data_IF_316406004947
#
_entry.id   IF_316406004947
#
_cell.length_a   1.000
_cell.length_b   1.000
_cell.length_c   1.000
_cell.angle_alpha   90.00
_cell.angle_beta   90.00
_cell.angle_gamma   90.00
#
_symmetry.space_group_name_H-M   'P 1'
#
loop_
_entity.id
_entity.type
_entity.pdbx_description
1 polymer ?
#
# COMPACT_ATOMS: atom_id res chain seq x y z
N UNK A 1 -20.42 1.12 24.05
CA UNK A 1 -19.63 0.01 23.48
C UNK A 1 -18.80 0.13 22.80
N UNK A 2 -17.42 -0.08 23.03
CA UNK A 2 -16.49 0.13 22.09
C UNK A 2 -16.21 -0.51 20.72
N UNK A 3 -16.70 -0.52 19.67
CA UNK A 3 -16.32 -1.62 18.57
C UNK A 3 -15.43 -2.51 18.75
N UNK A 4 -15.72 -3.62 18.56
CA UNK A 4 -14.69 -4.55 18.79
C UNK A 4 -14.30 -4.62 17.35
N UNK A 5 -13.18 -4.52 17.18
CA UNK A 5 -12.29 -4.66 15.90
C UNK A 5 -12.62 -6.30 15.32
N UNK A 6 -13.18 -6.42 13.98
CA UNK A 6 -13.70 -7.99 13.29
C UNK A 6 -12.31 -8.46 13.73
N UNK A 7 -12.16 -10.05 13.71
CA UNK A 7 -10.59 -10.63 14.02
C UNK A 7 -10.13 -10.77 12.90
N UNK A 8 -10.38 -10.50 11.52
CA UNK A 8 -10.04 -10.62 10.52
C UNK A 8 -10.62 -9.48 9.49
N UNK A 9 -9.51 -9.11 8.77
CA UNK A 9 -10.01 -8.13 7.53
C UNK A 9 -9.48 -8.96 6.29
N UNK A 10 -10.55 -8.68 5.72
CA UNK A 10 -10.53 -8.93 3.76
C UNK A 10 -11.35 -7.37 3.10
N UNK A 11 -10.24 -6.90 2.60
CA UNK A 11 -10.86 -5.95 1.70
C UNK A 11 -10.95 -6.05 0.38
N UNK A 12 -12.03 -5.44 -0.49
CA UNK A 12 -12.29 -6.18 -2.04
C UNK A 12 -11.44 -5.04 -2.36
N UNK A 13 -10.17 -4.73 -2.95
CA UNK A 13 -9.39 -3.62 -3.78
C UNK A 13 -9.88 -3.30 -4.91
N UNK A 14 -10.80 -4.16 -5.61
CA UNK A 14 -11.21 -3.81 -6.64
C UNK A 14 -12.34 -2.96 -6.89
N UNK A 15 -13.26 -2.90 -5.80
CA UNK A 15 -14.10 -2.13 -5.27
C UNK A 15 -13.47 -0.12 -5.02
N UNK A 16 -12.59 -0.31 -4.57
CA UNK A 16 -12.24 0.97 -4.24
C UNK A 16 -11.81 2.00 -5.16
N UNK A 17 -11.55 1.83 -6.59
CA UNK A 17 -11.46 2.96 -7.59
C UNK A 17 -12.71 3.75 -7.76
N UNK A 18 -12.74 5.00 -7.69
CA UNK A 18 -13.62 6.03 -7.30
C UNK A 18 -13.91 6.50 -6.11
N UNK A 19 -13.21 5.84 -5.25
CA UNK A 19 -13.56 6.15 -3.69
C UNK A 19 -12.09 6.91 -2.81
N UNK A 20 -12.21 7.52 -2.11
CA UNK A 20 -11.11 8.15 -1.04
C UNK A 20 -10.39 7.55 -0.47
N UNK A 21 -9.43 7.16 -0.58
CA UNK A 21 -8.35 6.49 0.33
C UNK A 21 -8.65 6.61 1.95
N UNK A 22 -8.67 7.68 2.30
CA UNK A 22 -9.01 7.91 3.83
C UNK A 22 -10.64 7.75 4.24
N UNK A 23 -11.42 7.45 3.16
CA UNK A 23 -12.52 6.60 3.88
C UNK A 23 -12.77 5.26 3.89
N UNK A 24 -11.40 4.18 3.27
CA UNK A 24 -11.35 3.42 3.50
C UNK A 24 -11.00 2.95 5.09
N UNK A 25 -11.50 1.39 5.54
CA UNK A 25 -11.23 1.16 7.02
C UNK A 25 -9.46 1.09 7.33
N UNK A 26 -8.91 0.30 6.46
CA UNK A 26 -7.67 -0.14 6.47
C UNK A 26 -6.20 1.56 6.60
N UNK A 27 -7.01 3.17 6.81
CA UNK A 27 -6.52 4.09 6.62
C UNK A 27 -6.29 4.09 8.22
N UNK A 28 -7.52 4.24 8.85
CA UNK A 28 -7.95 3.76 10.45
C UNK A 28 -6.65 3.02 11.13
N UNK A 29 -6.42 2.07 10.66
CA UNK A 29 -5.54 0.60 11.11
C UNK A 29 -3.94 1.21 10.98
N UNK A 30 -3.67 2.21 10.16
CA UNK A 30 -2.26 2.72 10.17
C UNK A 30 -1.86 3.37 11.53
N UNK A 31 -0.51 2.83 11.79
CA UNK A 31 0.00 3.42 12.96
C UNK A 31 0.44 5.06 13.09
N UNK A 32 0.37 5.20 11.87
CA UNK A 32 0.21 7.07 12.01
C UNK A 32 -0.30 7.03 10.53
N UNK A 33 -1.37 8.11 10.15
CA UNK A 33 -2.24 8.61 9.59
C UNK A 33 -0.95 8.83 7.97
N UNK A 34 -1.93 8.80 7.21
CA UNK A 34 -1.30 9.41 5.79
C UNK A 34 -0.45 10.61 5.71
N UNK A 35 0.40 11.35 4.85
CA UNK A 35 0.82 12.24 4.65
C UNK A 35 -0.53 13.18 4.29
N UNK A 36 -1.12 14.13 4.53
CA UNK A 36 -2.13 15.04 4.48
C UNK A 36 -1.89 15.40 2.99
N UNK A 37 -0.72 15.61 2.35
CA UNK A 37 -0.40 16.19 0.87
C UNK A 37 -1.19 14.64 -0.28
N UNK A 38 -1.26 13.68 0.33
CA UNK A 38 -2.32 12.73 -0.44
C UNK A 38 -3.24 13.08 -0.73
N UNK A 39 -4.20 13.97 -0.48
CA UNK A 39 -5.10 14.43 -0.97
C UNK A 39 -4.77 15.34 -2.06
N UNK A 40 -3.29 15.69 -2.59
CA UNK A 40 -3.14 16.71 -3.47
C UNK A 40 -2.15 15.78 -4.63
N UNK A 41 -2.44 16.14 -5.64
CA UNK A 41 -1.65 15.78 -7.03
C UNK A 41 -1.75 14.02 -7.01
N UNK A 42 -0.67 13.59 -7.74
CA UNK A 42 -0.85 12.22 -7.88
C UNK A 42 0.26 11.50 -6.92
N UNK A 43 -0.12 10.42 -6.53
CA UNK A 43 0.45 9.16 -5.38
C UNK A 43 0.69 7.93 -5.91
N UNK A 44 1.42 7.18 -5.32
CA UNK A 44 1.46 6.12 -5.32
C UNK A 44 1.26 5.55 -4.05
N UNK A 45 0.52 4.36 -3.89
CA UNK A 45 0.35 3.78 -2.61
C UNK A 45 0.34 2.04 -2.62
N UNK A 46 1.44 1.19 -2.32
CA UNK A 46 1.46 0.02 -2.09
C UNK A 46 1.32 -0.51 -0.29
N UNK A 47 0.71 -1.36 -0.51
CA UNK A 47 0.81 -2.60 0.73
C UNK A 47 1.33 -3.64 0.25
N UNK A 48 2.58 -3.86 1.19
CA UNK A 48 3.54 -5.09 1.37
C UNK A 48 3.87 -6.00 2.38
N UNK A 49 4.69 -6.81 2.16
CA UNK A 49 4.81 -7.98 3.79
C UNK A 49 6.56 -7.40 3.56
N UNK A 50 7.08 -7.50 4.74
CA UNK A 50 8.12 -7.14 5.03
C UNK A 50 9.83 -8.43 4.21
N UNK A 51 9.04 -9.50 4.61
CA UNK A 51 9.54 -10.31 4.14
C UNK A 51 9.27 -11.17 2.17
N UNK A 52 8.52 -10.74 1.54
CA UNK A 52 8.19 -11.28 0.44
C UNK A 52 9.08 -10.16 -0.89
N UNK A 53 8.98 -11.34 -1.32
CA UNK A 53 10.36 -10.99 -2.40
C UNK A 53 9.95 -10.42 -3.19
N UNK A 54 8.15 -10.76 -4.47
CA UNK A 54 8.39 -10.05 -5.02
C UNK A 54 7.86 -8.65 -4.41
N UNK A 55 7.47 -8.11 -3.27
CA UNK A 55 6.97 -6.85 -2.90
C UNK A 55 8.47 -6.14 -3.15
N UNK A 56 9.46 -6.89 -3.00
CA UNK A 56 10.90 -5.97 -2.83
C UNK A 56 11.33 -6.19 -4.39
N UNK A 57 10.67 -7.13 -4.65
CA UNK A 57 11.58 -6.89 -6.48
C UNK A 57 10.30 -5.75 -6.80
N UNK A 58 9.46 -5.24 -6.87
CA UNK A 58 8.48 -4.54 -7.56
C UNK A 58 8.93 -3.29 -7.03
N UNK A 59 9.42 -2.51 -5.52
CA UNK A 59 9.87 -1.76 -4.82
C UNK A 59 11.67 -1.69 -5.90
N UNK A 60 12.20 -2.29 -5.83
CA UNK A 60 13.51 -2.30 -5.99
C UNK A 60 13.69 -2.01 -7.82
N UNK A 61 12.42 -2.18 -8.34
CA UNK A 61 12.68 -2.07 -9.89
C UNK A 61 11.96 -0.52 -9.94
N UNK A 62 11.02 -0.28 -9.43
CA UNK A 62 10.17 0.59 -9.57
C UNK A 62 10.32 2.61 -8.06
N UNK A 63 10.56 1.83 -7.52
CA UNK A 63 10.82 2.74 -6.02
C UNK A 63 12.26 3.25 -5.57
N UNK A 64 13.43 2.64 -6.42
CA UNK A 64 14.70 2.26 -5.41
C UNK A 64 15.74 3.86 -5.84
N UNK A 65 15.24 4.81 -6.52
CA UNK A 65 15.73 5.91 -6.93
C UNK A 65 14.60 6.81 -6.32
N UNK A 66 15.53 8.21 -7.04
CA UNK A 66 14.37 9.68 -6.84
C UNK A 66 13.37 9.22 -7.10
N UNK A 67 12.35 9.42 -6.51
CA UNK A 67 10.99 9.53 -6.49
C UNK A 67 10.48 11.02 -7.42
N UNK A 68 9.95 11.13 -8.29
CA UNK A 68 8.85 11.42 -9.73
C UNK A 68 7.25 12.08 -8.86
N UNK A 69 6.95 11.12 -8.58
CA UNK A 69 5.85 10.92 -7.49
C UNK A 69 5.99 10.26 -6.05
N UNK A 70 5.21 11.35 -5.41
CA UNK A 70 5.47 10.88 -3.94
C UNK A 70 4.74 9.37 -3.78
N UNK A 71 5.65 8.43 -3.19
CA UNK A 71 5.18 7.19 -3.02
C UNK A 71 5.05 6.76 -1.18
N UNK A 72 3.43 6.26 -1.33
CA UNK A 72 3.65 5.92 0.44
C UNK A 72 3.65 4.49 0.83
N UNK A 73 4.21 3.47 1.09
CA UNK A 73 4.18 2.54 1.70
C UNK A 73 3.54 1.76 2.69
N UNK A 74 2.97 0.88 2.91
CA UNK A 74 2.25 0.35 4.43
C UNK A 74 2.27 -0.98 4.40
N UNK A 75 3.23 -1.79 5.46
CA UNK A 75 3.61 -2.87 5.78
C UNK A 75 2.92 -3.28 6.59
N UNK A 76 2.37 -4.57 6.57
CA UNK A 76 1.41 -5.77 6.81
C UNK A 76 2.26 -6.23 8.20
N UNK A 77 1.75 -5.95 9.55
CA UNK A 77 2.94 -6.48 10.58
C UNK A 77 2.47 -7.97 11.09
N UNK A 78 2.72 -8.86 10.21
CA UNK A 78 2.29 -10.25 10.32
C UNK A 78 3.26 -11.30 9.91
N UNK A 79 4.67 -10.71 9.84
CA UNK A 79 5.56 -11.09 9.34
C UNK A 79 6.79 -11.50 10.38
N UNK A 80 7.20 -11.69 10.31
CA UNK A 80 8.70 -12.55 11.48
C UNK A 80 9.85 -11.46 11.50
N UNK A 81 9.85 -10.35 12.25
CA UNK A 81 11.08 -9.23 11.98
C UNK A 81 12.25 -9.96 11.33
N UNK A 82 12.58 -11.08 12.03
CA UNK A 82 14.12 -11.52 11.60
C UNK A 82 13.91 -12.27 9.83
N UNK A 83 13.04 -12.26 9.69
CA UNK A 83 13.23 -12.67 7.99
C UNK A 83 12.43 -11.39 7.02
N UNK A 84 12.94 -10.24 7.55
CA UNK A 84 12.50 -8.77 6.56
C UNK A 84 13.98 -8.74 5.71
N UNK A 85 13.23 -8.34 4.90
CA UNK A 85 14.16 -8.20 3.65
C UNK A 85 14.69 -6.72 3.74
N UNK A 86 16.01 -6.11 2.90
CA UNK A 86 16.14 -5.05 3.02
C UNK A 86 15.41 -4.21 2.06
N UNK A 87 14.75 -2.99 2.76
CA UNK A 87 13.90 -2.52 2.13
C UNK A 87 14.18 -1.27 0.73
N UNK A 88 14.28 -1.29 -0.27
CA UNK A 88 14.94 -0.08 -1.15
C UNK A 88 14.71 1.12 -1.51
N UNK A 89 13.41 1.55 -1.36
CA UNK A 89 12.75 2.54 -1.49
C UNK A 89 12.97 4.05 -0.31
N UNK A 90 13.90 4.68 -0.34
CA UNK A 90 14.46 5.82 0.64
C UNK A 90 13.88 6.46 0.74
N UNK A 91 13.51 7.18 -0.41
CA UNK A 91 12.34 8.30 -0.69
C UNK A 91 10.61 7.94 -0.15
N UNK A 92 10.36 6.87 0.31
CA UNK A 92 8.51 6.27 0.50
C UNK A 92 8.38 7.01 1.55
N UNK A 93 7.36 7.48 2.14
CA UNK A 93 6.58 7.64 2.75
C UNK A 93 6.09 5.91 3.55
N UNK A 94 7.32 5.45 4.98
CA UNK A 94 6.66 3.92 5.24
C UNK A 94 5.49 4.28 6.49
N UNK A 95 4.69 3.63 6.26
CA UNK A 95 3.55 3.19 7.38
C UNK A 95 3.64 1.76 7.49
N UNK A 96 2.97 1.36 8.79
CA UNK A 96 2.63 0.26 9.56
C UNK A 96 1.48 0.32 9.79
N UNK A 97 0.68 -1.13 9.18
CA UNK A 97 -0.44 -1.30 10.20
C UNK A 97 -0.41 -1.74 11.33
N UNK A 98 -1.52 -1.58 12.44
CA UNK A 98 -2.26 -2.23 13.63
C UNK A 98 -1.61 -3.33 13.91
N UNK A 99 -0.84 -3.90 14.13
CA UNK A 99 -1.21 -5.60 15.28
C UNK A 99 -2.69 -5.65 15.55
N UNK A 100 -3.39 -6.99 15.27
CA UNK A 100 -4.31 -7.39 16.20
C UNK A 100 -5.22 -8.24 15.07
N UNK A 101 -6.02 -7.30 13.80
CA UNK A 101 -6.57 -8.02 12.57
C UNK A 101 -5.70 -9.15 11.88
N UNK A 102 -6.30 -10.26 11.56
CA UNK A 102 -5.54 -11.18 10.77
C UNK A 102 -6.04 -10.12 9.26
N UNK A 103 -4.82 -10.17 8.65
CA UNK A 103 -4.81 -9.44 7.15
C UNK A 103 -5.18 -10.16 5.88
N UNK A 104 -6.10 -10.38 5.48
CA UNK A 104 -6.26 -11.28 4.54
C UNK A 104 -5.97 -10.54 3.20
N UNK A 105 -4.75 -10.24 2.80
CA UNK A 105 -4.59 -9.40 1.26
C UNK A 105 -3.77 -9.85 0.87
N UNK A 106 -3.77 -10.09 -0.86
CA UNK A 106 -2.77 -10.29 -1.20
C UNK A 106 -1.68 -9.34 -1.08
N UNK A 107 0.13 -9.27 -1.51
CA UNK A 107 0.64 -8.71 -1.56
C UNK A 107 1.78 -8.57 -2.87
N UNK A 108 2.19 -8.30 -3.36
CA UNK A 108 2.16 -6.50 -3.25
C UNK A 108 0.80 -6.13 -3.86
N UNK A 109 0.17 -5.40 -3.26
CA UNK A 109 -0.63 -4.57 -3.86
C UNK A 109 -1.01 -2.64 -3.82
N UNK A 110 -0.55 -2.61 -5.45
CA UNK A 110 -0.31 -1.09 -5.60
C UNK A 110 -1.38 -0.39 -6.40
N UNK A 111 -1.40 1.40 -6.19
CA UNK A 111 -2.36 1.88 -6.21
C UNK A 111 -2.08 3.23 -6.92
N UNK A 112 -2.91 3.92 -7.08
CA UNK A 112 -2.51 5.52 -8.00
C UNK A 112 -3.95 6.09 -7.37
N UNK A 113 -3.50 7.02 -7.16
CA UNK A 113 -4.14 8.63 -5.67
C UNK A 113 -4.04 9.32 -6.96
N UNK A 114 -5.05 9.88 -6.67
CA UNK A 114 -5.04 11.12 -7.43
C UNK A 114 -5.92 12.26 -6.50
N UNK A 115 -5.84 13.26 -5.66
CA UNK A 115 -6.34 14.07 -5.03
C UNK A 115 -7.23 13.07 -3.64
N UNK A 116 -6.22 12.34 -3.27
CA UNK A 116 -6.75 11.30 -2.55
C UNK A 116 -8.01 10.16 -2.79
N UNK A 117 -8.11 10.69 -4.34
CA UNK A 117 -9.33 9.41 -4.58
C UNK A 117 -8.45 8.35 -5.21
N UNK A 118 -8.76 7.20 -4.97
CA UNK A 118 -8.41 5.56 -5.93
C UNK A 118 -8.74 5.86 -7.71
N UNK A 119 -7.66 6.08 -8.26
CA UNK A 119 -8.17 6.04 -9.59
C UNK A 119 -7.40 4.67 -10.42
N UNK A 120 -6.60 3.81 -9.86
CA UNK A 120 -6.65 2.25 -10.47
C UNK A 120 -5.65 1.56 -9.36
N UNK A 121 -6.38 0.49 -9.73
CA UNK A 121 -5.65 -0.84 -7.97
C UNK A 121 -4.90 -1.63 -9.31
N UNK A 122 -3.78 -2.27 -8.75
CA UNK A 122 -2.80 -3.76 -9.38
C UNK A 122 -3.22 -4.61 -8.41
N UNK A 123 -3.37 -5.76 -8.80
CA UNK A 123 -3.94 -6.43 -7.70
C UNK A 123 -2.95 -7.98 -7.95
N UNK A 124 -2.45 -8.00 -9.10
CA UNK A 124 -1.69 -8.96 -9.84
C UNK A 124 0.02 -7.86 -10.12
N UNK A 125 0.86 -8.47 -9.19
CA UNK A 125 2.05 -7.69 -9.42
C UNK A 125 2.99 -8.39 -10.62
N UNK A 126 2.68 -9.90 -11.04
CA UNK A 126 3.56 -10.23 -12.73
C UNK A 126 2.94 -10.02 -13.70
N UNK A 127 1.76 -8.85 -13.68
CA UNK A 127 1.08 -8.05 -14.64
C UNK A 127 1.93 -6.89 -15.14
N UNK A 128 2.84 -6.70 -15.53
CA UNK A 128 3.73 -5.82 -15.78
C UNK A 128 3.26 -4.71 -16.44
N UNK A 129 2.06 -4.94 -17.35
CA UNK A 129 1.35 -4.09 -18.49
C UNK A 129 0.34 -3.26 -17.30
N UNK A 130 -0.15 -3.83 -16.35
CA UNK A 130 -0.98 -3.50 -15.75
C UNK A 130 -0.27 -2.51 -14.37
N UNK A 131 1.40 -2.07 -14.36
CA UNK A 131 1.63 -2.09 -13.32
C UNK A 131 1.81 -0.67 -14.15
N UNK A 132 2.86 -0.88 -15.43
CA UNK A 132 2.92 -0.35 -16.45
C UNK A 132 2.18 1.53 -16.48
N UNK A 133 1.08 0.57 -16.86
CA UNK A 133 -0.61 1.73 -16.76
C UNK A 133 -1.03 2.62 -15.63
N UNK A 134 -0.67 1.88 -14.07
CA UNK A 134 -0.07 2.25 -12.93
C UNK A 134 0.19 3.42 -12.85
N UNK A 135 1.60 3.43 -13.18
CA UNK A 135 2.54 3.97 -12.85
C UNK A 135 3.37 5.24 -14.02
N UNK A 136 2.48 4.68 -15.00
CA UNK A 136 2.42 5.96 -16.36
C UNK A 136 1.36 6.10 -16.52
N UNK A 137 0.22 6.60 -16.14
CA UNK A 137 -1.33 7.46 -16.62
C UNK A 137 -1.01 8.12 -17.87
#
# INVERSE_FOLDING_TARGET
MPATAAPYYVPDFTTWTGTRLDSQEIARLMTVAPPPTINSGPWFVMFYREDCDHCHELLATHFSGSLSTPTLTISIPDTDPAASLEFPCSECHVRTLLKGPDYVLTTPLLMRVMDGVITYVVIDAEDSSSIDQCLHP
#
